data_IF_018296252137
#
_entry.id   IF_018296252137
#
_cell.length_a   1.000
_cell.length_b   1.000
_cell.length_c   1.000
_cell.angle_alpha   90.00
_cell.angle_beta   90.00
_cell.angle_gamma   90.00
#
_symmetry.space_group_name_H-M   'P 1'
#
loop_
_entity.id
_entity.type
_entity.pdbx_description
1 polymer ?
#
# COMPACT_ATOMS: atom_id res chain seq x y z
N UNK A 1 12.28 24.45 -7.91
CA UNK A 1 11.48 25.28 -6.72
C UNK A 1 10.20 25.55 -7.49
N UNK A 2 8.92 25.27 -7.14
CA UNK A 2 7.88 25.26 -7.17
C UNK A 2 7.09 25.92 -5.89
N UNK A 3 6.48 27.40 -6.08
CA UNK A 3 5.94 27.98 -4.63
C UNK A 3 4.81 27.20 -4.38
N UNK A 4 4.41 27.24 -3.08
CA UNK A 4 3.20 27.23 -2.35
C UNK A 4 2.62 28.59 -1.47
N UNK A 5 2.05 29.16 -2.20
CA UNK A 5 1.14 29.83 -1.65
C UNK A 5 -0.01 29.69 -0.53
N UNK A 6 -0.25 30.30 0.39
CA UNK A 6 -1.26 30.67 1.84
C UNK A 6 -2.00 31.97 1.78
N UNK A 7 -3.28 31.83 1.64
CA UNK A 7 -3.66 33.38 1.27
C UNK A 7 -4.69 33.55 2.66
N UNK A 8 -4.71 34.70 3.64
CA UNK A 8 -5.31 35.16 4.61
C UNK A 8 -6.04 36.51 4.02
N UNK A 9 -7.27 36.60 4.30
CA UNK A 9 -8.03 38.20 3.73
C UNK A 9 -8.29 39.11 5.13
N UNK A 10 -8.60 39.93 5.03
CA UNK A 10 -8.88 40.92 5.78
C UNK A 10 -10.22 41.44 5.49
N UNK A 11 -11.32 41.57 6.57
CA UNK A 11 -11.08 40.86 7.81
C UNK A 11 -11.47 39.27 8.08
N UNK A 12 -12.39 39.15 6.54
CA UNK A 12 -12.80 37.56 6.98
C UNK A 12 -12.13 36.07 7.39
N UNK A 13 -10.70 36.35 7.41
CA UNK A 13 -10.08 35.56 8.13
C UNK A 13 -9.25 35.93 9.18
N UNK A 14 -9.13 37.13 9.84
CA UNK A 14 -9.03 37.64 10.99
C UNK A 14 -8.99 39.62 10.66
N UNK A 15 -8.94 39.95 11.81
CA UNK A 15 -8.90 41.45 12.10
C UNK A 15 -7.18 42.06 12.15
N UNK A 16 -6.89 41.06 12.72
CA UNK A 16 -5.10 41.63 13.31
C UNK A 16 -3.97 40.76 12.25
N UNK A 17 -2.88 41.37 12.45
CA UNK A 17 -1.88 40.57 11.61
C UNK A 17 -1.35 39.45 12.22
N UNK A 18 -1.32 39.05 13.62
CA UNK A 18 -1.07 37.74 13.91
C UNK A 18 -2.19 36.23 13.53
N UNK A 19 -3.37 36.62 13.58
CA UNK A 19 -4.16 36.11 13.25
C UNK A 19 -4.08 35.91 11.69
N UNK A 20 -3.95 37.01 10.80
CA UNK A 20 -4.19 36.58 9.31
C UNK A 20 -2.47 35.95 9.02
N UNK A 21 -1.23 36.51 9.60
CA UNK A 21 -0.41 35.45 9.57
C UNK A 21 -0.20 33.92 9.71
N UNK A 22 -0.73 33.87 11.06
CA UNK A 22 -0.98 32.02 11.19
C UNK A 22 -1.85 31.56 10.55
N UNK A 23 -3.06 32.39 10.21
CA UNK A 23 -3.80 31.65 9.14
C UNK A 23 -3.33 31.26 7.68
N UNK A 24 -2.52 32.29 7.32
CA UNK A 24 -2.07 32.73 5.87
C UNK A 24 -0.85 31.47 5.89
N UNK A 25 -0.29 31.05 6.66
CA UNK A 25 0.60 30.26 7.17
C UNK A 25 0.22 29.03 7.65
N UNK A 26 -0.92 28.64 8.05
CA UNK A 26 -1.88 27.35 7.67
C UNK A 26 -1.87 26.91 6.31
N UNK A 27 -2.78 27.98 5.90
CA UNK A 27 -3.00 27.73 4.33
C UNK A 27 -1.69 27.61 3.04
N UNK A 28 -0.66 28.05 3.59
CA UNK A 28 0.33 27.73 3.07
C UNK A 28 0.68 26.25 2.99
N UNK A 29 0.65 26.02 4.29
CA UNK A 29 1.21 24.62 4.84
C UNK A 29 0.54 23.19 4.15
N UNK A 30 -0.92 23.85 3.99
CA UNK A 30 -1.56 22.95 3.12
C UNK A 30 -1.85 22.38 1.58
N UNK A 31 -1.10 24.12 1.12
CA UNK A 31 -1.21 23.96 -0.56
C UNK A 31 0.41 23.08 -0.62
N UNK A 32 1.00 23.13 0.76
CA UNK A 32 2.94 21.91 0.07
C UNK A 32 2.22 20.74 0.01
N UNK A 33 1.31 20.61 1.56
CA UNK A 33 0.29 19.07 2.03
C UNK A 33 -0.24 18.64 0.34
N UNK A 34 -0.90 19.29 -0.78
CA UNK A 34 -1.68 18.95 -1.51
C UNK A 34 -1.29 18.95 -2.71
N UNK A 35 0.31 19.11 -2.47
CA UNK A 35 1.19 18.30 -3.95
C UNK A 35 2.23 19.59 -4.55
N UNK A 36 2.45 20.83 -3.75
CA UNK A 36 2.88 22.35 -3.65
C UNK A 36 2.13 22.24 -5.21
N UNK A 37 3.43 23.72 -5.80
CA UNK A 37 2.86 24.33 -7.22
C UNK A 37 1.34 25.03 -6.87
N UNK A 38 0.63 25.38 -5.85
CA UNK A 38 -0.64 25.98 -5.59
C UNK A 38 -0.71 27.05 -4.57
N UNK A 39 -1.88 27.78 -4.68
CA UNK A 39 -2.19 28.64 -3.65
C UNK A 39 -2.98 27.89 -3.22
N UNK A 40 -3.12 28.16 -1.52
CA UNK A 40 -4.84 27.81 -1.00
C UNK A 40 -5.53 28.81 -0.10
N UNK A 41 -6.43 29.45 -0.08
CA UNK A 41 -7.41 30.32 0.67
C UNK A 41 -7.62 30.11 1.84
N UNK A 42 -7.08 30.55 3.20
CA UNK A 42 -7.48 29.93 4.41
C UNK A 42 -9.20 29.56 4.52
N UNK A 43 -9.30 28.76 5.24
CA UNK A 43 -10.90 28.17 5.70
C UNK A 43 -10.47 27.70 7.51
N UNK A 44 -11.72 28.19 8.00
CA UNK A 44 -11.47 27.71 9.20
C UNK A 44 -11.25 26.17 9.61
N UNK A 45 -11.49 25.30 8.51
CA UNK A 45 -11.01 23.41 8.18
C UNK A 45 -9.72 23.60 8.09
N UNK A 46 -8.73 24.32 7.76
CA UNK A 46 -7.38 24.28 7.48
C UNK A 46 -6.74 23.91 8.90
N UNK A 47 -7.29 25.26 9.85
CA UNK A 47 -6.46 25.31 10.98
C UNK A 47 -6.54 23.69 11.37
N UNK A 48 -7.67 23.10 11.78
CA UNK A 48 -8.04 21.79 12.34
C UNK A 48 -7.56 20.88 11.71
N UNK A 49 -7.48 20.65 10.14
CA UNK A 49 -6.15 19.98 9.87
C UNK A 49 -4.84 19.77 10.03
N UNK A 50 -4.25 21.14 10.04
CA UNK A 50 -3.08 21.34 10.81
C UNK A 50 -2.88 20.96 12.16
N UNK A 51 -3.39 21.47 12.58
CA UNK A 51 -3.30 21.14 13.82
C UNK A 51 -3.60 19.44 14.49
N UNK A 52 -4.71 18.88 13.75
CA UNK A 52 -4.82 17.40 13.77
C UNK A 52 -3.13 16.55 13.03
N UNK A 53 -2.85 17.09 11.78
CA UNK A 53 -1.58 16.31 11.46
C UNK A 53 -0.39 17.00 11.84
N UNK A 54 -0.19 18.00 12.57
CA UNK A 54 0.97 18.23 13.83
C UNK A 54 0.87 17.06 15.11
N UNK A 55 -0.48 17.08 15.50
CA UNK A 55 -0.91 16.04 16.94
C UNK A 55 -0.25 14.61 16.26
N UNK A 56 -0.83 14.31 14.95
CA UNK A 56 -0.50 12.75 14.45
C UNK A 56 1.06 12.78 14.43
N UNK A 57 1.86 14.09 14.01
CA UNK A 57 3.18 13.84 13.37
C UNK A 57 4.00 13.15 14.71
N UNK A 58 3.72 13.55 15.73
CA UNK A 58 4.22 13.78 17.08
C UNK A 58 3.88 12.08 17.71
N UNK A 59 2.71 12.00 17.70
CA UNK A 59 1.97 10.42 18.05
C UNK A 59 2.24 9.79 17.23
N UNK A 60 2.85 9.40 15.77
CA UNK A 60 3.56 8.38 15.15
C UNK A 60 4.79 8.05 15.45
N UNK A 61 5.55 9.33 16.00
CA UNK A 61 6.72 8.91 16.25
C UNK A 61 6.90 8.06 17.40
N UNK A 62 6.16 8.72 18.57
CA UNK A 62 5.56 7.85 20.04
C UNK A 62 5.35 6.47 19.73
N UNK A 63 4.48 5.94 18.80
CA UNK A 63 3.75 5.04 18.03
C UNK A 63 4.90 4.41 17.81
N UNK A 64 5.88 4.61 17.49
CA UNK A 64 6.84 4.07 16.55
C UNK A 64 7.70 3.59 17.92
N UNK A 65 8.39 4.35 18.49
CA UNK A 65 8.88 3.54 19.70
C UNK A 65 8.05 3.11 20.38
N UNK A 66 6.63 2.74 20.85
CA UNK A 66 6.13 2.10 21.60
C UNK A 66 5.04 0.95 21.21
N UNK A 67 5.87 0.49 20.24
CA UNK A 67 5.22 -0.89 19.38
C UNK A 67 3.66 -0.79 19.24
N UNK A 68 2.98 0.08 19.22
CA UNK A 68 1.52 0.99 18.45
C UNK A 68 1.30 0.05 16.87
N UNK A 69 2.35 0.21 16.07
CA UNK A 69 2.49 -0.54 14.66
C UNK A 69 2.26 -1.33 14.66
N UNK A 70 1.49 -2.13 14.18
CA UNK A 70 1.70 -3.70 13.87
C UNK A 70 1.32 -3.88 12.03
N UNK A 71 2.15 -5.41 11.78
CA UNK A 71 1.85 -5.87 10.30
C UNK A 71 0.28 -6.87 10.39
N UNK A 72 -0.21 -6.46 9.66
CA UNK A 72 -1.38 -7.26 9.03
C UNK A 72 -1.35 -7.47 7.71
N UNK A 73 -1.98 -9.04 7.26
CA UNK A 73 -1.54 -9.71 6.15
C UNK A 73 -3.25 -9.56 5.87
N UNK A 74 -3.14 -9.21 4.86
CA UNK A 74 -4.25 -9.06 3.57
C UNK A 74 -4.14 -10.67 2.69
N UNK A 75 -4.72 -11.52 2.37
CA UNK A 75 -4.38 -12.43 1.83
C UNK A 75 -4.43 -12.27 0.12
N UNK A 76 -3.68 -12.77 -0.75
CA UNK A 76 -4.15 -12.41 -1.87
C UNK A 76 -4.67 -14.25 -2.34
N UNK A 77 -5.28 -14.39 -2.95
CA UNK A 77 -5.96 -15.49 -3.95
C UNK A 77 -6.00 -15.94 -5.11
N UNK A 78 -5.52 -16.72 -5.46
CA UNK A 78 -5.66 -17.51 -7.04
C UNK A 78 -7.28 -17.16 -7.31
N UNK A 79 -7.74 -16.77 -8.74
CA UNK A 79 -8.78 -16.21 -8.81
C UNK A 79 -9.25 -17.34 -9.14
N UNK A 80 -9.37 -18.25 -10.07
CA UNK A 80 -9.69 -19.71 -10.45
C UNK A 80 -9.76 -20.60 -9.21
N UNK A 81 -8.61 -20.42 -8.82
CA UNK A 81 -8.62 -21.95 -7.41
C UNK A 81 -9.22 -21.69 -6.38
N UNK A 82 -9.05 -20.09 -5.91
CA UNK A 82 -9.54 -19.62 -4.62
C UNK A 82 -8.77 -20.21 -3.50
N UNK A 83 -7.48 -20.51 -3.82
CA UNK A 83 -6.01 -20.76 -2.76
C UNK A 83 -5.39 -19.55 -2.54
N UNK A 84 -4.99 -19.66 -1.33
CA UNK A 84 -4.32 -18.82 -0.96
C UNK A 84 -2.93 -18.72 -2.00
N UNK A 85 -2.87 -17.45 -2.38
CA UNK A 85 -1.21 -17.44 -3.39
C UNK A 85 -0.30 -16.65 -3.13
N UNK A 86 -0.56 -15.74 -2.32
CA UNK A 86 0.50 -14.45 -1.35
C UNK A 86 -0.47 -13.74 -0.22
N UNK A 87 0.23 -12.79 0.25
CA UNK A 87 -0.45 -12.21 1.08
C UNK A 87 0.33 -10.64 0.67
N UNK A 88 -0.40 -9.50 0.98
CA UNK A 88 -0.21 -8.07 1.12
C UNK A 88 0.05 -7.84 2.68
N UNK A 89 1.53 -6.77 3.02
CA UNK A 89 1.86 -6.57 4.33
C UNK A 89 1.20 -5.47 4.42
N UNK A 90 0.48 -4.97 5.05
CA UNK A 90 -0.07 -3.82 5.85
C UNK A 90 0.04 -3.12 7.17
N UNK A 91 0.29 -2.16 6.87
CA UNK A 91 0.48 -1.45 8.42
C UNK A 91 -0.62 -1.01 9.07
N UNK A 92 -0.76 -1.49 10.43
CA UNK A 92 -2.16 -1.07 11.20
C UNK A 92 -1.10 0.00 12.44
N UNK A 93 -2.24 0.86 13.03
CA UNK A 93 -1.81 1.51 13.90
C UNK A 93 -3.06 1.48 15.14
N UNK A 94 -2.65 1.09 15.95
CA UNK A 94 -3.77 1.00 16.76
C UNK A 94 -3.32 1.75 18.39
N UNK A 95 -3.97 3.45 18.21
CA UNK A 95 -3.86 4.47 19.00
C UNK A 95 -4.41 4.10 20.39
N UNK A 96 -3.95 4.12 21.40
CA UNK A 96 -4.69 3.52 23.42
C UNK A 96 -5.52 4.17 23.15
N UNK A 97 -5.89 5.31 22.81
CA UNK A 97 -7.06 6.24 23.10
C UNK A 97 -8.37 6.55 21.51
N UNK A 98 -7.70 6.14 20.57
CA UNK A 98 -8.50 6.60 19.34
C UNK A 98 -8.90 5.00 18.75
N UNK A 99 -8.11 4.14 19.25
CA UNK A 99 -8.51 3.34 18.78
C UNK A 99 -7.44 2.78 17.35
N UNK A 100 -7.73 2.50 16.20
CA UNK A 100 -7.50 1.96 14.52
C UNK A 100 -7.48 3.28 14.57
N UNK A 101 -6.37 4.15 13.63
CA UNK A 101 -5.40 5.11 13.12
C UNK A 101 -5.91 4.52 11.46
N UNK A 102 -6.34 5.89 10.81
CA UNK A 102 -6.98 5.61 9.11
C UNK A 102 -5.03 5.12 8.32
N UNK A 103 -4.67 4.48 8.18
CA UNK A 103 -3.58 3.64 7.25
C UNK A 103 -2.83 5.31 6.63
N UNK A 104 -3.93 5.53 5.15
CA UNK A 104 -3.74 6.71 4.68
C UNK A 104 -3.42 8.00 5.52
N UNK A 105 -3.66 8.88 6.59
CA UNK A 105 -3.83 9.42 6.85
C UNK A 105 -2.53 9.25 7.64
N UNK A 106 -1.72 8.62 8.51
CA UNK A 106 -0.50 8.56 9.22
C UNK A 106 0.19 8.14 8.30
N UNK A 107 0.29 7.47 6.98
CA UNK A 107 1.66 7.53 6.13
C UNK A 107 2.11 8.31 5.62
N UNK A 108 0.57 9.44 5.03
CA UNK A 108 1.23 10.02 4.72
C UNK A 108 1.91 11.87 5.41
N UNK A 109 1.38 11.45 6.47
CA UNK A 109 2.62 12.12 7.56
C UNK A 109 3.81 11.18 7.53
N UNK A 110 3.81 10.15 7.74
CA UNK A 110 5.21 9.09 7.80
C UNK A 110 6.41 9.61 6.38
N UNK A 111 5.48 9.87 5.44
CA UNK A 111 5.72 10.37 4.06
C UNK A 111 6.84 11.81 4.06
N UNK A 112 6.01 12.51 4.92
CA UNK A 112 6.18 14.04 5.09
C UNK A 112 7.68 14.05 5.64
N UNK A 113 7.23 13.93 6.71
CA UNK A 113 8.70 13.84 7.81
C UNK A 113 9.69 12.79 7.71
N UNK A 114 9.44 11.89 6.85
CA UNK A 114 10.43 10.92 6.63
C UNK A 114 10.86 10.12 7.31
N UNK A 115 9.54 9.56 8.26
CA UNK A 115 9.45 8.34 9.10
C UNK A 115 9.30 7.45 8.30
N UNK A 116 8.52 6.99 7.06
CA UNK A 116 8.60 6.19 6.09
C UNK A 116 9.34 5.34 6.09
N UNK A 117 11.09 5.42 6.03
CA UNK A 117 11.92 5.10 5.45
C UNK A 117 11.93 3.90 6.64
N UNK A 118 11.73 4.39 8.14
CA UNK A 118 12.26 3.56 9.35
C UNK A 118 10.84 2.67 9.74
N UNK A 119 9.79 3.55 8.86
CA UNK A 119 8.87 2.01 9.55
C UNK A 119 8.72 1.34 8.23
N UNK A 120 9.46 1.78 7.25
CA UNK A 120 9.37 0.26 5.79
C UNK A 120 10.46 -0.46 6.15
N UNK A 121 11.64 -0.06 6.51
CA UNK A 121 12.43 -0.78 7.49
C UNK A 121 12.09 -1.96 8.52
N UNK A 122 11.57 -1.17 9.51
CA UNK A 122 10.67 -2.30 10.33
C UNK A 122 9.22 -2.78 10.19
N UNK A 123 8.81 -2.87 8.78
CA UNK A 123 8.03 -3.69 8.41
C UNK A 123 8.58 -5.09 7.54
N UNK A 124 9.60 -4.69 7.04
CA UNK A 124 10.13 -5.35 6.37
C UNK A 124 11.13 -6.62 7.34
N UNK A 125 11.51 -6.04 8.25
CA UNK A 125 11.96 -6.62 9.70
C UNK A 125 11.17 -7.86 10.19
N UNK A 126 9.96 -7.38 10.74
CA UNK A 126 8.38 -7.82 10.77
C UNK A 126 8.34 -8.90 10.04
N UNK A 127 8.07 -8.62 8.63
CA UNK A 127 7.58 -9.50 7.79
C UNK A 127 8.41 -10.55 7.60
N UNK A 128 9.88 -10.60 7.32
CA UNK A 128 10.84 -12.14 7.99
C UNK A 128 10.36 -12.46 9.34
N UNK A 129 10.62 -11.89 10.52
CA UNK A 129 10.31 -12.42 11.48
C UNK A 129 8.83 -13.40 11.21
N UNK A 130 8.18 -12.88 10.93
CA UNK A 130 6.87 -13.53 10.86
C UNK A 130 6.69 -14.81 9.57
N UNK A 131 7.74 -14.55 8.44
CA UNK A 131 8.06 -15.87 7.69
C UNK A 131 9.03 -16.40 8.48
N UNK A 132 9.54 -16.57 9.02
CA UNK A 132 10.74 -17.39 9.66
C UNK A 132 9.45 -18.51 10.45
N UNK A 133 8.64 -17.55 11.41
CA UNK A 133 7.92 -18.28 12.33
C UNK A 133 7.00 -19.30 11.73
N UNK A 134 6.42 -19.14 10.76
CA UNK A 134 5.46 -20.09 9.83
C UNK A 134 6.19 -20.85 9.17
N UNK A 135 7.55 -20.96 8.48
CA UNK A 135 8.21 -21.79 7.94
C UNK A 135 8.97 -22.63 8.53
N UNK A 136 9.17 -22.18 10.52
CA UNK A 136 9.40 -23.42 11.50
C UNK A 136 8.32 -24.16 12.07
N UNK A 137 7.54 -23.43 11.85
CA UNK A 137 6.22 -24.06 12.37
C UNK A 137 5.60 -25.19 11.08
N UNK A 138 6.53 -25.49 10.10
CA UNK A 138 6.43 -26.31 8.98
C UNK A 138 5.20 -25.79 7.83
N UNK A 139 4.83 -24.33 7.78
CA UNK A 139 3.74 -24.14 6.97
C UNK A 139 4.55 -23.82 5.10
N UNK A 140 3.72 -23.88 4.68
CA UNK A 140 4.24 -23.43 2.98
C UNK A 140 3.37 -22.08 3.06
N UNK A 141 4.39 -21.44 2.98
CA UNK A 141 4.32 -19.83 2.75
C UNK A 141 4.55 -19.31 1.59
N UNK A 142 3.49 -18.04 1.09
CA UNK A 142 3.50 -17.81 -0.50
C UNK A 142 3.83 -16.65 -0.04
N UNK A 143 4.42 -16.08 -0.88
CA UNK A 143 5.15 -14.76 -1.32
C UNK A 143 4.61 -13.60 -0.04
N UNK A 144 5.03 -12.83 0.27
CA UNK A 144 4.37 -11.77 1.14
C UNK A 144 4.68 -10.57 0.20
N UNK A 145 3.90 -9.50 -0.30
CA UNK A 145 4.48 -8.33 -1.23
C UNK A 145 4.53 -7.17 0.44
N UNK A 146 5.36 -6.53 0.04
CA UNK A 146 5.38 -5.19 1.04
C UNK A 146 5.55 -3.93 0.17
N UNK A 147 5.10 -2.93 0.58
CA UNK A 147 5.24 -1.47 -0.17
C UNK A 147 6.52 -1.14 -0.11
N UNK A 148 6.90 -0.54 -1.06
CA UNK A 148 8.37 0.47 -0.39
C UNK A 148 8.00 1.95 -1.43
N UNK A 149 8.57 2.64 -0.26
CA UNK A 149 8.18 4.07 -0.66
C UNK A 149 8.91 4.56 -1.88
N UNK A 150 8.35 5.40 -2.13
CA UNK A 150 8.97 6.20 -3.78
C UNK A 150 10.39 6.85 -2.84
N UNK A 151 10.44 7.55 -1.38
CA UNK A 151 11.81 7.83 -1.12
C UNK A 151 12.29 6.85 -0.94
N UNK A 152 12.73 5.86 -0.49
CA UNK A 152 13.06 4.81 -0.55
C UNK A 152 13.95 3.81 -1.64
N UNK A 153 13.02 3.39 -2.18
CA UNK A 153 13.30 3.23 -3.95
C UNK A 153 14.41 3.86 -4.47
N UNK A 154 13.85 5.40 -4.38
CA UNK A 154 15.44 6.43 -4.89
C UNK A 154 16.88 6.56 -4.48
N UNK A 155 16.54 6.25 -3.34
CA UNK A 155 18.15 5.88 -3.02
C UNK A 155 19.01 5.17 -3.64
N UNK A 156 20.23 5.49 -3.38
CA UNK A 156 21.41 4.73 -4.21
C UNK A 156 21.75 3.43 -3.40
N UNK A 157 21.78 3.37 -2.08
CA UNK A 157 21.73 2.58 -1.30
C UNK A 157 20.43 1.20 -0.89
N UNK A 158 19.27 1.07 -1.82
CA UNK A 158 18.09 0.82 -1.59
C UNK A 158 18.37 -0.53 -1.36
N UNK A 159 18.87 -1.30 -2.63
CA UNK A 159 19.24 -2.54 -2.78
C UNK A 159 19.93 -3.40 -1.81
N UNK A 160 21.13 -2.61 -0.77
CA UNK A 160 21.98 -2.91 0.20
C UNK A 160 20.77 -3.00 1.60
N UNK A 161 20.06 -2.06 1.37
CA UNK A 161 18.89 -1.45 3.11
C UNK A 161 17.86 -2.90 2.74
N UNK A 162 17.44 -3.49 1.48
CA UNK A 162 16.47 -4.03 1.37
C UNK A 162 17.31 -5.54 1.74
N UNK A 163 18.32 -6.14 0.81
CA UNK A 163 18.90 -7.24 0.71
C UNK A 163 19.76 -7.28 1.73
N UNK A 164 20.26 -6.35 2.73
CA UNK A 164 20.47 -6.55 4.08
C UNK A 164 19.89 -7.38 5.21
N UNK A 165 18.84 -7.10 5.01
CA UNK A 165 17.73 -7.34 6.23
C UNK A 165 16.97 -8.98 5.79
N UNK A 166 16.63 -9.48 4.71
CA UNK A 166 16.75 -10.57 3.99
C UNK A 166 17.12 -11.86 3.99
N UNK A 167 18.87 -11.16 3.88
CA UNK A 167 20.22 -12.34 4.35
C UNK A 167 20.32 -11.79 5.63
N UNK A 168 20.26 -10.95 6.84
CA UNK A 168 20.10 -11.38 8.05
C UNK A 168 18.86 -12.11 8.44
N UNK A 169 17.75 -12.20 7.87
CA UNK A 169 16.80 -13.18 7.87
C UNK A 169 17.04 -14.66 7.63
N UNK A 170 17.86 -15.40 6.63
CA UNK A 170 18.07 -16.00 5.70
C UNK A 170 16.92 -16.63 5.30
N UNK A 171 16.13 -16.00 4.90
CA UNK A 171 15.37 -16.22 3.76
C UNK A 171 15.81 -15.59 2.02
N UNK A 172 14.63 -16.92 1.26
CA UNK A 172 14.90 -16.40 0.17
C UNK A 172 14.50 -15.23 -0.26
N UNK A 173 14.70 -14.46 -1.34
CA UNK A 173 14.49 -13.42 -1.33
C UNK A 173 12.94 -12.97 -2.24
N UNK A 174 13.06 -14.39 -2.87
CA UNK A 174 11.58 -15.21 -3.64
C UNK A 174 9.95 -14.79 -2.86
N UNK A 175 10.26 -15.10 -1.77
CA UNK A 175 9.48 -14.63 -0.27
C UNK A 175 8.53 -13.40 -0.44
N UNK A 176 9.69 -12.56 -0.97
CA UNK A 176 9.39 -11.37 -0.59
C UNK A 176 8.85 -10.68 -2.29
N UNK A 177 7.35 -10.03 -2.21
CA UNK A 177 7.38 -9.41 -3.43
C UNK A 177 7.51 -7.42 -3.08
N UNK A 178 8.35 -6.56 -3.96
CA UNK A 178 8.47 -5.44 -3.55
C UNK A 178 7.57 -4.70 -4.57
N UNK A 179 6.79 -3.97 -3.36
CA UNK A 179 5.44 -2.98 -4.36
C UNK A 179 5.87 -1.83 -4.47
N UNK A 180 5.61 -1.17 -5.79
CA UNK A 180 6.04 0.23 -6.01
C UNK A 180 4.70 0.72 -6.64
N UNK A 181 4.63 1.98 -6.22
CA UNK A 181 3.41 2.68 -7.24
C UNK A 181 3.95 2.88 -8.70
N UNK A 182 3.27 3.53 -9.43
CA UNK A 182 3.49 3.92 -10.66
C UNK A 182 3.73 5.12 -10.61
N UNK A 183 3.72 6.33 -9.88
CA UNK A 183 4.56 7.99 -10.32
C UNK A 183 5.80 7.29 -10.19
N UNK A 184 6.60 6.24 -8.89
CA UNK A 184 7.70 6.08 -8.32
C UNK A 184 8.01 5.16 -9.56
N UNK A 185 7.67 4.67 -10.27
CA UNK A 185 8.53 3.64 -11.20
C UNK A 185 8.91 4.63 -12.96
N UNK A 186 8.25 5.91 -12.96
CA UNK A 186 8.26 7.00 -13.58
C UNK A 186 9.52 7.98 -13.81
N UNK A 187 9.62 7.50 -12.01
CA UNK A 187 11.60 8.30 -12.32
C UNK A 187 12.64 7.65 -12.96
N UNK A 188 13.22 8.05 -13.90
CA UNK A 188 14.65 7.70 -14.81
C UNK A 188 15.80 7.34 -13.77
N UNK A 189 15.96 7.44 -12.50
CA UNK A 189 16.72 6.40 -12.01
C UNK A 189 16.56 5.43 -11.38
N UNK A 190 15.34 4.63 -11.17
CA UNK A 190 14.96 3.65 -11.09
C UNK A 190 15.07 2.58 -11.40
N UNK A 191 15.45 2.54 -12.41
CA UNK A 191 15.91 1.23 -13.71
C UNK A 191 17.33 -0.17 -13.01
N UNK A 192 17.66 1.14 -12.85
CA UNK A 192 19.12 0.06 -12.38
C UNK A 192 18.81 -0.79 -11.25
N UNK A 193 18.19 0.25 -10.46
CA UNK A 193 17.60 -0.21 -8.55
C UNK A 193 16.40 -1.76 -9.40
N UNK A 194 15.68 -1.77 -9.62
CA UNK A 194 14.63 -2.21 -10.12
C UNK A 194 15.27 -3.73 -10.58
N UNK A 195 16.61 -3.10 -11.59
CA UNK A 195 17.54 -4.70 -12.44
C UNK A 195 18.00 -5.42 -11.11
N UNK A 196 18.48 -4.55 -9.95
CA UNK A 196 19.18 -5.01 -9.23
C UNK A 196 19.00 -6.06 -8.12
N UNK A 197 17.25 -5.27 -7.49
CA UNK A 197 16.67 -6.22 -6.76
C UNK A 197 16.06 -7.78 -7.63
N UNK A 198 16.09 -7.52 -8.82
CA UNK A 198 15.39 -8.52 -9.94
C UNK A 198 16.44 -10.00 -9.39
N UNK A 199 17.30 -9.22 -9.52
CA UNK A 199 19.08 -10.09 -9.89
C UNK A 199 19.28 -10.58 -8.60
N UNK A 200 19.23 -10.28 -7.67
CA UNK A 200 19.06 -10.41 -6.02
C UNK A 200 17.84 -11.70 -5.97
N UNK A 201 17.00 -11.50 -6.35
CA UNK A 201 15.82 -12.31 -6.80
C UNK A 201 14.49 -12.27 -5.86
N UNK A 202 14.05 -10.73 -5.98
CA UNK A 202 13.10 -9.98 -5.15
C UNK A 202 12.18 -9.97 -6.38
N UNK A 203 11.07 -10.83 -6.22
CA UNK A 203 9.51 -10.56 -7.13
C UNK A 203 9.08 -9.03 -7.02
N UNK A 204 8.88 -8.23 -7.86
CA UNK A 204 8.56 -7.19 -8.29
C UNK A 204 7.42 -6.96 -8.91
N UNK A 205 6.64 -5.63 -8.49
CA UNK A 205 5.05 -5.63 -7.99
C UNK A 205 4.78 -3.93 -9.04
N UNK A 206 4.13 -3.14 -9.44
CA UNK A 206 3.89 -2.45 -9.60
C UNK A 206 1.85 -2.22 -9.16
N UNK A 207 1.96 -1.16 -8.16
CA UNK A 207 1.01 -0.75 -7.23
C UNK A 207 0.26 0.44 -8.10
N UNK A 208 -1.32 0.89 -7.87
CA UNK A 208 -2.27 1.41 -7.98
C UNK A 208 -1.99 1.78 -9.37
N UNK A 209 -2.06 0.77 -10.72
CA UNK A 209 -1.92 0.95 -11.80
C UNK A 209 -3.37 1.42 -12.59
N UNK A 210 -2.93 2.67 -13.44
CA UNK A 210 -4.16 3.16 -14.34
C UNK A 210 -4.41 4.49 -13.49
N UNK A 211 -4.10 4.49 -12.61
CA UNK A 211 -4.48 5.92 -11.35
C UNK A 211 -3.20 6.72 -11.64
N UNK A 212 -2.10 6.82 -12.48
CA UNK A 212 -1.28 7.65 -13.08
C UNK A 212 -0.95 7.60 -14.19
N UNK A 213 0.00 8.22 -15.19
CA UNK A 213 0.71 8.52 -16.18
C UNK A 213 1.33 7.44 -16.39
N UNK A 214 1.16 6.03 -16.46
CA UNK A 214 2.07 5.40 -16.55
C UNK A 214 2.18 5.49 -18.44
N UNK A 215 3.58 5.36 -18.66
CA UNK A 215 3.71 5.42 -20.77
C UNK A 215 3.95 3.83 -20.67
N UNK A 216 3.98 2.78 -21.40
CA UNK A 216 3.40 1.21 -21.79
C UNK A 216 4.80 0.63 -22.35
N UNK A 217 6.14 1.92 -22.44
CA UNK A 217 7.25 1.69 -22.97
C UNK A 217 8.08 1.40 -21.94
N UNK A 218 7.42 2.55 -20.44
CA UNK A 218 8.18 1.81 -19.31
C UNK A 218 7.98 0.70 -18.48
N UNK A 219 6.42 0.48 -18.70
CA UNK A 219 6.31 -0.98 -18.22
C UNK A 219 7.25 -2.28 -19.20
N UNK A 220 7.30 -2.34 -20.61
CA UNK A 220 7.95 -2.60 -21.22
C UNK A 220 9.50 -2.94 -20.63
N UNK A 221 10.32 -2.04 -20.26
CA UNK A 221 11.52 -1.73 -19.93
C UNK A 221 11.92 -2.45 -18.32
N UNK A 222 11.01 -2.30 -17.42
CA UNK A 222 11.08 -2.76 -16.03
C UNK A 222 11.03 -4.29 -15.97
N UNK A 223 11.86 -4.67 -15.48
CA UNK A 223 11.91 -6.22 -15.02
C UNK A 223 10.67 -7.24 -14.12
N UNK A 224 9.43 -6.37 -14.14
CA UNK A 224 8.52 -6.53 -12.96
C UNK A 224 7.62 -7.98 -13.48
N UNK A 225 7.08 -8.38 -12.54
CA UNK A 225 6.51 -9.83 -12.23
C UNK A 225 4.71 -9.31 -12.12
N UNK A 226 4.68 -8.58 -11.26
CA UNK A 226 2.67 -8.70 -11.53
C UNK A 226 2.21 -7.14 -11.45
N UNK A 227 1.25 -7.14 -12.11
CA UNK A 227 0.58 -5.89 -12.17
C UNK A 227 -0.50 -6.00 -11.51
N UNK A 228 -1.12 -4.73 -10.47
CA UNK A 228 -1.35 -4.84 -9.46
C UNK A 228 -3.32 -3.86 -9.94
N UNK A 229 -4.45 -4.20 -10.21
CA UNK A 229 -4.79 -3.41 -10.82
C UNK A 229 -5.72 -2.26 -9.50
N UNK A 230 -5.99 -1.11 -9.72
CA UNK A 230 -6.32 -0.29 -8.58
C UNK A 230 -7.85 -0.61 -8.53
N UNK A 231 -8.87 -0.46 -7.14
CA UNK A 231 -9.90 -0.60 -6.82
C UNK A 231 -10.90 0.33 -7.58
N UNK A 232 -10.17 1.33 -8.15
CA UNK A 232 -11.17 2.40 -8.40
C UNK A 232 -11.47 1.95 -9.55
N UNK A 233 -10.76 1.09 -10.15
CA UNK A 233 -11.51 0.33 -11.63
C UNK A 233 -12.22 -0.81 -11.58
N UNK A 234 -12.43 -1.09 -10.43
CA UNK A 234 -12.85 -2.40 -9.68
C UNK A 234 -14.67 -1.95 -9.25
N UNK A 235 -15.11 -1.10 -8.63
CA UNK A 235 -15.91 -0.48 -8.47
C UNK A 235 -17.34 -0.38 -8.58
N UNK A 236 -16.94 -0.06 -9.95
CA UNK A 236 -18.50 0.10 -10.83
C UNK A 236 -18.32 -0.96 -12.36
N UNK A 237 -17.36 -1.94 -11.86
CA UNK A 237 -17.13 -2.48 -13.47
C UNK A 237 -17.94 -3.73 -14.00
N UNK A 238 -19.20 -4.28 -12.76
CA UNK A 238 -20.19 -4.61 -13.51
C UNK A 238 -21.49 -3.79 -14.26
N UNK A 239 -21.34 -2.56 -13.90
CA UNK A 239 -22.56 -1.77 -14.34
C UNK A 239 -21.81 -0.83 -15.63
N UNK A 240 -20.70 -0.37 -15.13
CA UNK A 240 -19.81 0.91 -16.48
C UNK A 240 -19.40 -0.25 -17.18
N UNK A 241 -19.48 0.27 -18.75
CA UNK A 241 -19.46 -0.23 -19.43
C UNK A 241 -17.43 0.01 -19.95
N UNK A 242 -17.26 1.17 -19.28
CA UNK A 242 -15.76 1.81 -19.72
C UNK A 242 -14.87 1.49 -18.56
N UNK A 243 -15.00 1.47 -17.94
CA UNK A 243 -14.78 0.24 -16.30
C UNK A 243 -14.51 -0.64 -16.82
N UNK A 244 -15.32 -1.59 -16.87
CA UNK A 244 -14.91 -2.47 -17.58
C UNK A 244 -13.79 -3.02 -18.83
N UNK A 245 -14.15 -1.89 -19.81
CA UNK A 245 -13.28 -2.07 -21.00
C UNK A 245 -11.72 -2.04 -20.53
N UNK A 246 -11.45 -0.71 -19.90
CA UNK A 246 -10.87 -0.66 -18.96
C UNK A 246 -9.87 -1.77 -18.44
N UNK A 247 -10.88 -2.41 -17.74
CA UNK A 247 -10.24 -3.49 -16.64
C UNK A 247 -9.72 -4.70 -17.52
N UNK A 248 -10.89 -5.15 -18.79
CA UNK A 248 -10.09 -5.80 -20.10
C UNK A 248 -8.81 -5.82 -20.71
N UNK A 249 -8.17 -4.05 -21.03
CA UNK A 249 -7.24 -4.01 -21.64
C UNK A 249 -6.50 -4.01 -20.93
N UNK A 250 -5.85 -3.40 -19.05
CA UNK A 250 -5.25 -3.84 -18.31
C UNK A 250 -4.65 -5.41 -18.37
N UNK A 251 -5.58 -6.10 -17.90
CA UNK A 251 -5.41 -7.68 -18.12
C UNK A 251 -4.71 -8.24 -19.33
N UNK A 252 -4.85 -7.94 -20.34
CA UNK A 252 -4.87 -8.31 -22.08
C UNK A 252 -2.84 -7.72 -22.16
N UNK A 253 -3.06 -6.21 -21.65
CA UNK A 253 -1.93 -5.75 -21.82
C UNK A 253 -0.77 -6.50 -20.50
N UNK A 254 -0.81 -6.45 -19.45
CA UNK A 254 -0.14 -7.40 -18.58
C UNK A 254 0.06 -8.87 -19.23
N UNK A 255 -0.44 -9.35 -19.13
CA UNK A 255 -0.35 -10.66 -19.89
C UNK A 255 0.47 -10.77 -21.35
N UNK A 256 0.31 -9.95 -22.35
CA UNK A 256 1.11 -9.75 -23.40
C UNK A 256 2.90 -9.03 -23.01
N UNK A 257 2.88 -8.93 -21.94
CA UNK A 257 4.24 -8.34 -20.95
C UNK A 257 4.35 -9.56 -20.20
N UNK A 258 3.57 -10.98 -19.96
CA UNK A 258 3.99 -12.01 -19.22
C UNK A 258 4.44 -11.14 -17.97
N UNK A 259 3.02 -10.58 -17.19
CA UNK A 259 3.01 -9.68 -16.01
C UNK A 259 1.90 -10.64 -15.26
N UNK A 260 1.90 -11.42 -14.28
CA UNK A 260 1.04 -11.82 -12.97
C UNK A 260 -0.21 -10.79 -13.16
N UNK A 261 -1.72 -10.59 -13.10
CA UNK A 261 -2.54 -10.00 -12.76
C UNK A 261 -3.01 -9.80 -11.29
N UNK A 262 -3.40 -9.17 -10.60
CA UNK A 262 -4.15 -9.12 -9.59
C UNK A 262 -5.05 -7.99 -8.97
N UNK A 263 -6.17 -8.54 -8.97
CA UNK A 263 -7.36 -7.06 -8.90
C UNK A 263 -7.61 -6.85 -7.10
N UNK A 264 -7.40 -5.59 -7.42
CA UNK A 264 -7.39 -5.30 -5.58
C UNK A 264 -9.04 -4.78 -5.23
N UNK A 265 -9.13 -4.73 -3.51
CA UNK A 265 -10.63 -4.29 -3.85
C UNK A 265 -12.10 -4.93 -4.36
N UNK A 266 -11.86 -6.32 -4.55
CA UNK A 266 -12.64 -7.32 -5.14
C UNK A 266 -13.86 -7.55 -3.88
N UNK A 267 -14.96 -7.13 -3.80
CA UNK A 267 -16.03 -6.91 -3.12
C UNK A 267 -17.29 -8.08 -2.97
N UNK A 268 -17.66 -7.92 -4.20
CA UNK A 268 -18.61 -8.77 -4.50
C UNK A 268 -18.33 -9.84 -5.03
N UNK A 269 -19.41 -11.02 -5.60
CA UNK A 269 -19.23 -11.73 -6.02
C UNK A 269 -19.39 -11.82 -7.82
N UNK A 270 -20.17 -10.80 -8.15
CA UNK A 270 -20.27 -10.19 -9.96
C UNK A 270 -18.87 -9.89 -10.59
N UNK A 271 -17.87 -8.98 -9.54
CA UNK A 271 -16.74 -8.71 -9.47
C UNK A 271 -15.93 -9.66 -10.21
N UNK A 272 -16.00 -9.99 -9.21
CA UNK A 272 -15.32 -11.90 -9.19
C UNK A 272 -15.02 -12.72 -10.17
N UNK A 273 -16.41 -12.99 -10.97
CA UNK A 273 -17.11 -13.83 -11.62
C UNK A 273 -16.49 -13.15 -13.00
N UNK A 274 -16.86 -11.05 -13.37
CA UNK A 274 -15.92 -10.68 -14.22
C UNK A 274 -14.87 -10.87 -14.02
N UNK A 275 -13.67 -10.75 -13.40
CA UNK A 275 -12.35 -10.92 -13.10
C UNK A 275 -11.82 -12.29 -13.76
N UNK A 276 -12.51 -13.53 -13.16
CA UNK A 276 -12.16 -14.87 -13.92
C UNK A 276 -12.81 -14.96 -15.14
N UNK A 277 -13.72 -14.29 -15.54
CA UNK A 277 -13.77 -14.43 -17.26
C UNK A 277 -12.98 -13.73 -18.33
N UNK A 278 -12.42 -12.72 -17.78
CA UNK A 278 -11.48 -11.89 -18.41
C UNK A 278 -10.17 -12.79 -18.29
N UNK A 279 -9.77 -13.51 -17.46
CA UNK A 279 -8.73 -14.45 -17.30
C UNK A 279 -7.49 -13.87 -16.35
N UNK A 280 -7.98 -12.72 -15.38
CA UNK A 280 -7.57 -12.08 -13.93
C UNK A 280 -7.24 -13.44 -12.86
N UNK A 281 -5.67 -13.17 -12.71
CA UNK A 281 -4.97 -14.55 -12.51
C UNK A 281 -4.87 -14.40 -10.66
N UNK A 282 -5.05 -13.17 -10.10
CA UNK A 282 -4.96 -12.75 -8.87
C UNK A 282 -6.21 -12.06 -7.97
N UNK A 283 -6.93 -12.36 -6.97
CA UNK A 283 -7.70 -11.22 -6.54
C UNK A 283 -7.47 -10.85 -5.10
N UNK A 284 -7.71 -9.78 -4.68
CA UNK A 284 -7.52 -9.23 -3.25
C UNK A 284 -9.21 -7.97 -2.60
N UNK A 285 -9.17 -8.56 -1.79
CA UNK A 285 -10.38 -7.73 -1.17
C UNK A 285 -11.07 -8.25 -0.33
N UNK A 286 -12.36 -7.49 0.39
CA UNK A 286 -13.30 -7.56 1.36
C UNK A 286 -14.20 -9.14 0.97
N UNK A 287 -14.62 -9.44 -0.12
CA UNK A 287 -15.20 -10.83 -0.63
C UNK A 287 -14.29 -11.48 0.05
N UNK A 288 -13.33 -12.04 0.09
CA UNK A 288 -12.37 -12.71 0.18
C UNK A 288 -11.80 -13.63 1.56
N UNK A 289 -11.08 -11.59 2.54
CA UNK A 289 -10.58 -11.36 3.67
C UNK A 289 -10.47 -9.83 3.42
N UNK A 290 -10.61 -9.14 4.93
CA UNK A 290 -9.58 -7.96 4.96
C UNK A 290 -8.09 -8.55 5.82
N UNK A 291 -7.78 -7.58 5.69
CA UNK A 291 -6.17 -8.11 6.34
C UNK A 291 -6.16 -8.41 8.04
N UNK A 292 -5.57 -9.52 8.38
CA UNK A 292 -5.55 -10.22 9.55
C UNK A 292 -4.17 -10.09 10.31
N UNK A 293 -4.21 -10.07 11.66
CA UNK A 293 -3.29 -10.31 12.26
C UNK A 293 -2.01 -11.81 11.58
N UNK A 294 -1.01 -11.92 12.14
CA UNK A 294 0.47 -12.63 11.67
C UNK A 294 -0.41 -14.36 12.20
N UNK A 295 -0.62 -14.39 13.19
CA UNK A 295 -1.24 -15.64 14.19
C UNK A 295 -2.53 -16.12 13.00
N UNK A 296 -3.32 -15.03 12.67
CA UNK A 296 -4.72 -15.66 11.76
C UNK A 296 -4.17 -15.88 10.48
N UNK A 297 -3.09 -15.28 9.73
CA UNK A 297 -2.65 -15.47 8.49
C UNK A 297 -2.17 -17.10 8.67
N UNK A 298 -1.31 -17.41 9.63
CA UNK A 298 -0.83 -18.78 9.76
C UNK A 298 -1.87 -19.83 9.91
N UNK A 299 -2.75 -19.68 10.54
CA UNK A 299 -4.26 -20.41 10.28
C UNK A 299 -4.88 -20.52 9.22
N UNK A 300 -4.72 -19.74 8.55
CA UNK A 300 -5.99 -19.42 7.15
C UNK A 300 -4.83 -20.28 6.38
N UNK A 301 -3.44 -20.50 6.33
CA UNK A 301 -2.76 -21.32 5.28
C UNK A 301 -2.66 -22.80 5.63
N UNK A 302 -2.40 -22.59 7.43
CA UNK A 302 -2.56 -24.08 7.80
C UNK A 302 -3.62 -24.95 7.21
N UNK A 303 -4.28 -24.44 7.56
CA UNK A 303 -5.92 -25.09 7.04
C UNK A 303 -6.33 -25.30 5.69
N UNK A 304 -5.39 -25.23 4.45
CA UNK A 304 -5.06 -25.12 3.36
C UNK A 304 -6.76 -25.14 2.33
N UNK A 305 -7.18 -23.57 2.09
CA UNK A 305 -8.63 -23.22 2.06
C UNK A 305 -8.71 -23.86 0.57
N UNK A 306 -9.96 -24.58 0.78
CA UNK A 306 -10.49 -25.42 -0.32
C UNK A 306 -11.78 -24.57 -0.48
N UNK A 307 -12.02 -23.86 -1.34
CA UNK A 307 -12.89 -23.26 -2.19
C UNK A 307 -14.99 -23.40 -1.06
N UNK A 308 -14.85 -24.09 -0.43
CA UNK A 308 -15.97 -24.39 0.38
C UNK A 308 -16.27 -24.13 1.87
N UNK A 309 -15.13 -23.21 2.34
CA UNK A 309 -15.60 -22.92 3.97
C UNK A 309 -15.16 -21.76 4.42
N UNK A 310 -15.05 -20.60 3.27
CA UNK A 310 -14.21 -19.68 3.60
C UNK A 310 -15.47 -18.45 5.01
N UNK A 311 -16.60 -18.09 4.06
CA UNK A 311 -17.19 -17.19 5.06
C UNK A 311 -17.92 -17.41 6.72
N UNK A 312 -17.79 -18.98 6.93
CA UNK A 312 -18.72 -19.64 8.27
C UNK A 312 -17.11 -19.18 9.31
N UNK A 313 -16.26 -19.46 8.70
CA UNK A 313 -14.91 -20.17 9.24
C UNK A 313 -14.31 -18.56 10.14
N UNK A 314 -14.00 -17.75 8.90
CA UNK A 314 -13.10 -16.24 9.87
C UNK A 314 -14.36 -15.20 10.48
N UNK A 315 -15.78 -15.75 10.00
CA UNK A 315 -16.73 -14.41 11.31
C UNK A 315 -16.22 -15.24 12.64
N UNK A 316 -15.58 -16.18 13.05
CA UNK A 316 -15.39 -17.15 13.96
C UNK A 316 -14.14 -16.86 14.82
N UNK A 317 -13.18 -16.37 13.84
CA UNK A 317 -11.81 -16.15 14.67
C UNK A 317 -12.09 -13.96 14.81
N UNK A 318 -12.76 -13.49 14.40
CA UNK A 318 -12.98 -12.06 14.19
C UNK A 318 -13.57 -11.55 15.57
N UNK A 319 -14.67 -12.73 15.95
CA UNK A 319 -15.25 -12.11 17.35
C UNK A 319 -14.79 -12.80 18.34
N UNK A 320 -13.48 -13.59 18.34
CA UNK A 320 -13.01 -14.02 19.24
C UNK A 320 -11.73 -12.92 20.20
N UNK A 321 -11.53 -12.22 19.49
CA UNK A 321 -10.67 -10.77 20.03
C UNK A 321 -11.24 -9.44 20.39
N UNK A 322 -12.38 -9.73 20.94
CA UNK A 322 -12.94 -8.31 21.47
C UNK A 322 -12.38 -8.19 23.11
#
# INVERSE_FOLDING_TARGET
MTPSIGIAICPEHGTDAQTLLKNADGAMYEAKASGRNQFRVFTSTINARVAKRLSLEIELRRAFESSQLQVYYQPQYDAHSLGVAGAEALLRWFHPQRGQISTPDFVAVAEETGLISDIGRWTLQQVCRDLQQWRAAGLTVPSVAVNVSGRDFLRQDVLLRISGIVEEAHLPASLIELELTEGVLMQDVGQRSLQALKEFGFALAVDDFGTGYCSLNYLKRFPLDTLKIDRAFLKDITVDAEDAAIVRAIIGLGHNLGLRIVAEGVETHEQLQFLRAEGCDGIQGFLMSRAIPAAAFAELIRGGVTAGGTAAALTRVAVGAG
#
